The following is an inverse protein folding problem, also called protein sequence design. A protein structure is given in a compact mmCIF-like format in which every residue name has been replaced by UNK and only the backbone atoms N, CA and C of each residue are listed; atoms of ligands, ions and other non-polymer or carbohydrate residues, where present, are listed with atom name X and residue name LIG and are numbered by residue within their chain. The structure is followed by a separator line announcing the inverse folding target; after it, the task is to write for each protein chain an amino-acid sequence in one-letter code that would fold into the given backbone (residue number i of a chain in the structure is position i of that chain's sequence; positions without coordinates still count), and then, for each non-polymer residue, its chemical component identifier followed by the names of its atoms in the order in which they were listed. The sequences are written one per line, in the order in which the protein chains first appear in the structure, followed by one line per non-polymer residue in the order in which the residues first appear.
data_IF_052056663708
#
_entry.id   IF_052056663708
#
_cell.length_a   1.000
_cell.length_b   1.000
_cell.length_c   1.000
_cell.angle_alpha   90.00
_cell.angle_beta   90.00
_cell.angle_gamma   90.00
#
_symmetry.space_group_name_H-M   'P 1'
#
loop_
_entity.id
_entity.type
_entity.pdbx_description
1 polymer ?
#
# COMPACT_ATOMS: atom_id res chain seq x y z
N UNK A 1 -0.35 9.80 14.44
CA UNK A 1 -1.09 9.96 13.16
C UNK A 1 -0.02 10.66 12.25
N UNK A 2 0.34 10.26 10.86
CA UNK A 2 1.38 10.93 9.78
C UNK A 2 0.33 11.79 9.05
N UNK A 3 0.73 13.09 9.01
CA UNK A 3 -0.16 14.44 8.35
C UNK A 3 0.35 14.46 7.29
N UNK A 4 1.76 13.74 6.52
CA UNK A 4 2.31 14.24 5.53
C UNK A 4 2.91 12.96 4.96
N UNK A 5 2.45 12.62 3.67
CA UNK A 5 3.10 12.01 2.51
C UNK A 5 4.00 13.03 1.60
N UNK A 6 5.37 12.40 1.23
CA UNK A 6 6.23 12.17 0.30
C UNK A 6 6.56 11.48 -0.78
N UNK A 7 6.18 11.66 -1.68
CA UNK A 7 6.15 10.67 -2.85
C UNK A 7 7.49 10.50 -3.53
N UNK A 8 7.56 9.52 -4.28
CA UNK A 8 8.97 9.62 -4.85
C UNK A 8 8.39 9.36 -6.18
N UNK A 9 8.84 10.57 -6.92
CA UNK A 9 8.11 10.67 -8.24
C UNK A 9 9.33 10.15 -9.48
N UNK A 10 10.39 9.71 -9.41
CA UNK A 10 10.91 9.13 -9.85
C UNK A 10 10.56 7.72 -9.64
N UNK A 11 10.32 6.48 -8.92
CA UNK A 11 9.50 5.45 -8.49
C UNK A 11 8.34 5.74 -9.63
N UNK A 12 7.18 6.93 -9.03
CA UNK A 12 6.21 7.04 -9.74
C UNK A 12 5.79 6.27 -10.88
N UNK A 13 6.84 7.96 -11.77
CA UNK A 13 6.94 7.46 -12.95
C UNK A 13 7.24 6.38 -14.00
N UNK A 14 8.43 5.67 -13.01
CA UNK A 14 9.20 4.44 -13.84
C UNK A 14 8.02 3.77 -13.68
N UNK A 15 6.99 3.67 -12.71
CA UNK A 15 5.91 2.59 -12.96
C UNK A 15 4.85 3.01 -13.50
N UNK A 16 4.62 4.15 -13.95
CA UNK A 16 3.27 4.85 -14.64
C UNK A 16 2.05 5.03 -14.21
N UNK A 17 2.60 5.22 -12.48
CA UNK A 17 1.64 5.79 -11.57
C UNK A 17 1.24 7.01 -11.80
N UNK A 18 -0.24 7.13 -11.81
CA UNK A 18 -1.15 8.58 -11.29
C UNK A 18 -1.00 8.78 -9.90
N UNK A 19 -1.30 10.23 -9.47
CA UNK A 19 -1.10 10.72 -8.44
C UNK A 19 -1.37 10.09 -7.62
N UNK A 20 -2.52 9.29 -7.43
CA UNK A 20 -3.32 8.64 -5.86
C UNK A 20 -2.75 7.46 -5.96
N UNK A 21 -2.13 6.79 -7.34
CA UNK A 21 -1.61 5.47 -7.35
C UNK A 21 -0.20 5.53 -6.61
N UNK A 22 0.48 6.35 -6.51
CA UNK A 22 1.88 6.76 -5.58
C UNK A 22 1.57 7.73 -4.50
N UNK A 23 0.67 8.18 -4.19
CA UNK A 23 0.02 8.41 -2.93
C UNK A 23 -0.31 7.04 -1.99
N UNK A 24 -0.59 6.28 -2.91
CA UNK A 24 -0.75 5.20 -2.04
C UNK A 24 0.07 4.40 -1.88
N UNK A 25 1.20 4.15 -2.27
CA UNK A 25 2.56 3.65 -2.33
C UNK A 25 3.75 3.73 -1.48
N UNK A 26 3.35 5.41 -1.44
CA UNK A 26 4.07 6.07 -0.18
C UNK A 26 3.33 6.10 1.18
N UNK A 27 2.30 5.70 0.89
CA UNK A 27 1.59 5.58 2.40
C UNK A 27 1.74 4.15 3.02
N UNK A 28 1.94 3.06 2.04
CA UNK A 28 2.47 1.50 2.18
C UNK A 28 3.58 1.43 2.51
N UNK A 29 4.62 2.11 1.72
CA UNK A 29 6.27 2.14 2.21
C UNK A 29 6.55 2.41 3.57
N UNK A 30 5.60 4.20 4.05
CA UNK A 30 6.01 3.96 5.59
C UNK A 30 4.81 3.42 6.15
N UNK A 31 4.19 2.49 6.07
CA UNK A 31 3.99 1.20 7.12
C UNK A 31 4.64 0.41 7.47
N UNK A 32 5.56 0.03 6.66
CA UNK A 32 7.15 -0.50 7.22
C UNK A 32 7.51 0.02 8.49
N UNK A 33 7.31 1.29 8.99
CA UNK A 33 8.01 1.80 9.99
C UNK A 33 6.74 1.84 11.60
N UNK A 34 5.46 1.98 11.28
CA UNK A 34 5.18 1.80 12.06
C UNK A 34 3.75 0.33 12.12
N UNK A 35 3.17 -0.05 11.10
CA UNK A 35 2.39 -1.28 11.06
C UNK A 35 2.88 -2.41 11.81
N UNK A 36 1.67 -3.32 12.49
CA UNK A 36 2.24 -4.79 12.99
C UNK A 36 3.05 -5.21 12.19
N UNK A 37 3.75 -6.21 12.48
CA UNK A 37 4.50 -7.31 11.17
C UNK A 37 3.13 -8.30 11.96
N UNK A 38 2.70 -9.24 10.72
CA UNK A 38 2.25 -10.25 10.82
C UNK A 38 2.64 -11.52 9.88
N UNK A 39 3.48 -12.33 10.42
CA UNK A 39 3.95 -13.45 9.78
C UNK A 39 2.82 -14.78 9.41
N UNK A 40 3.16 -14.63 7.47
CA UNK A 40 1.86 -15.76 7.46
C UNK A 40 3.19 -16.64 6.33
N UNK A 41 2.82 -17.77 6.67
CA UNK A 41 3.60 -19.03 5.28
C UNK A 41 5.02 -18.92 5.51
N UNK A 42 5.96 -18.08 6.80
CA UNK A 42 6.88 -17.84 6.30
C UNK A 42 7.17 -16.33 5.63
N UNK A 43 6.46 -15.90 5.67
CA UNK A 43 6.22 -14.34 4.77
C UNK A 43 6.14 -13.45 6.12
N UNK A 44 6.59 -12.05 6.10
CA UNK A 44 6.49 -10.99 6.89
C UNK A 44 5.56 -10.19 6.03
N UNK A 45 4.73 -9.99 6.14
CA UNK A 45 3.53 -8.61 5.63
C UNK A 45 3.87 -7.51 6.97
N UNK A 46 3.02 -6.31 6.38
CA UNK A 46 2.34 -5.30 7.42
C UNK A 46 1.07 -5.35 7.50
N UNK A 47 0.38 -4.84 8.52
CA UNK A 47 -1.52 -5.43 8.61
C UNK A 47 -2.00 -4.00 8.84
N UNK A 48 -2.75 -3.42 7.79
CA UNK A 48 -3.25 -2.17 7.43
C UNK A 48 -4.46 -2.53 7.32
N UNK A 49 -5.63 -1.60 7.80
CA UNK A 49 -7.04 -1.80 7.57
C UNK A 49 -7.23 -0.38 6.61
N UNK A 50 -8.28 -0.79 6.09
CA UNK A 50 -9.17 0.44 5.32
C UNK A 50 -9.22 1.30 6.32
N UNK A 51 -9.67 1.68 7.05
CA UNK A 51 -9.65 2.53 8.32
C UNK A 51 -8.38 3.31 8.08
N UNK A 52 -7.05 2.80 8.61
CA UNK A 52 -5.90 3.56 8.88
C UNK A 52 -5.99 4.62 7.29
N UNK A 53 -6.21 3.85 6.64
CA UNK A 53 -5.97 4.66 5.07
C UNK A 53 -6.79 5.72 5.11
N UNK A 54 -8.21 5.64 5.05
CA UNK A 54 -9.20 7.04 5.04
C UNK A 54 -8.15 8.12 6.24
N UNK A 55 -8.41 7.55 7.38
CA UNK A 55 -7.70 8.80 8.18
C UNK A 55 -5.81 9.09 8.28
N UNK A 56 -5.09 8.27 7.59
CA UNK A 56 -3.98 8.86 6.79
C UNK A 56 -3.99 9.75 5.46
N UNK A 57 -5.04 9.51 4.45
CA UNK A 57 -5.14 9.68 3.19
C UNK A 57 -6.71 10.79 3.05
N UNK A 58 -7.35 11.42 4.07
CA UNK A 58 -8.38 11.77 3.76
C UNK A 58 -8.92 12.63 2.51
N UNK A 59 -8.12 13.37 1.97
CA UNK A 59 -7.67 13.84 0.39
C UNK A 59 -7.77 13.21 -0.70
N UNK A 60 -7.13 11.53 -0.82
CA UNK A 60 -6.70 10.31 -1.33
C UNK A 60 -8.48 10.05 -1.87
N UNK A 61 -9.20 9.36 -0.82
CA UNK A 61 -10.89 8.60 -0.88
C UNK A 61 -11.08 9.09 1.28
N UNK A 62 -12.00 8.98 1.14
CA UNK A 62 -13.30 8.90 2.18
C UNK A 62 -13.67 7.58 2.10
N UNK A 63 -13.71 6.62 1.11
CA UNK A 63 -14.46 5.52 0.98
C UNK A 63 -13.29 4.34 1.00
N UNK A 64 -13.72 3.08 1.94
CA UNK A 64 -13.35 2.16 2.12
C UNK A 64 -13.00 1.42 0.31
N UNK A 65 -13.67 0.95 -0.48
CA UNK A 65 -13.87 0.60 -1.18
C UNK A 65 -12.72 1.12 -2.55
N UNK A 66 -12.07 2.29 -2.53
CA UNK A 66 -11.71 3.41 -3.55
C UNK A 66 -10.06 2.78 -2.64
N UNK A 67 -10.16 2.79 -1.50
CA UNK A 67 -8.65 2.70 -0.81
C UNK A 67 -8.19 1.01 -0.87
N UNK A 68 -9.37 -0.38 -1.23
CA UNK A 68 -9.01 -0.76 -1.59
C UNK A 68 -8.66 -1.36 -2.69
N UNK A 69 -9.56 -0.58 -3.64
CA UNK A 69 -8.88 -0.90 -5.08
C UNK A 69 -7.70 -0.11 -5.69
N UNK A 70 -7.34 0.70 -4.95
CA UNK A 70 -5.92 1.32 -4.88
C UNK A 70 -4.74 0.53 -4.54
N UNK A 71 -4.65 -0.39 -3.70
CA UNK A 71 -3.78 -1.36 -3.07
C UNK A 71 -4.09 -2.34 -4.20
N UNK A 72 -4.95 -2.74 -4.50
CA UNK A 72 -5.14 -3.90 -5.75
C UNK A 72 -4.52 -3.48 -7.32
N UNK A 73 -4.47 -1.81 -7.60
CA UNK A 73 -3.80 -1.68 -8.63
C UNK A 73 -2.43 -1.62 -8.44
N UNK A 74 -1.71 -1.00 -7.18
CA UNK A 74 -0.13 -2.01 -7.17
C UNK A 74 -0.02 -2.80 -7.03
N UNK A 75 -0.55 -3.83 -6.41
CA UNK A 75 -0.37 -5.42 -6.69
C UNK A 75 -0.34 -5.71 -8.04
N UNK A 76 -1.50 -5.30 -8.93
CA UNK A 76 -1.38 -6.04 -10.02
C UNK A 76 0.26 -5.54 -10.94
N UNK A 77 0.40 -4.01 -10.55
CA UNK A 77 1.89 -3.58 -10.75
C UNK A 77 3.25 -4.29 -10.35
N UNK A 78 2.86 -5.35 -9.21
CA UNK A 78 3.98 -5.99 -9.04
C UNK A 78 4.80 -5.19 -7.73
N UNK A 79 4.06 -3.96 -7.57
CA UNK A 79 5.09 -3.34 -6.58
C UNK A 79 4.32 -3.68 -4.96
N UNK A 80 3.31 -4.38 -4.65
CA UNK A 80 3.23 -4.61 -3.54
C UNK A 80 2.59 -6.24 -3.55
N UNK A 81 2.87 -7.04 -2.45
CA UNK A 81 1.63 -8.46 -2.91
C UNK A 81 1.13 -7.94 -1.47
N UNK A 82 -0.27 -8.61 -1.65
CA UNK A 82 -1.35 -8.38 -0.80
C UNK A 82 -2.05 -10.01 0.06
N UNK A 83 -1.92 -10.05 1.30
CA UNK A 83 -2.69 -11.30 1.66
C UNK A 83 -3.62 -10.78 2.92
N UNK A 84 -4.45 -11.83 3.18
CA UNK A 84 -5.73 -10.90 4.15
C UNK A 84 -5.79 -12.02 5.45
N UNK A 85 -5.94 -11.35 6.60
CA UNK A 85 -6.80 -11.94 7.52
C UNK A 85 -7.94 -11.69 7.53
N UNK A 86 -8.78 -12.17 8.83
CA UNK A 86 -10.40 -11.82 8.85
C UNK A 86 -10.71 -10.45 9.03
N UNK A 87 -9.28 -9.78 9.56
CA UNK A 87 -9.86 -8.23 9.73
C UNK A 87 -8.96 -6.80 9.35
N UNK A 88 -8.13 -7.91 8.46
CA UNK A 88 -6.81 -6.75 7.72
C UNK A 88 -6.48 -7.17 6.65
N UNK A 89 -6.13 -6.18 6.12
CA UNK A 89 -5.27 -6.35 4.73
C UNK A 89 -3.87 -6.14 4.85
N UNK A 90 -3.12 -7.10 4.69
CA UNK A 90 -1.86 -7.65 4.74
C UNK A 90 -1.02 -6.91 3.21
N UNK A 91 -0.23 -6.09 3.83
CA UNK A 91 0.53 -5.45 2.65
C UNK A 91 1.95 -5.89 2.70
N UNK A 92 2.64 -6.31 1.88
CA UNK A 92 4.05 -6.38 1.80
C UNK A 92 4.94 -5.82 0.80
N UNK A 93 5.75 -4.48 0.79
CA UNK A 93 6.12 -4.02 -0.36
C UNK A 93 6.86 -4.90 -1.17
N UNK A 94 7.47 -4.76 -2.53
CA UNK A 94 8.03 -5.74 -3.22
C UNK A 94 8.72 -4.44 -3.80
N UNK A 95 10.15 -4.86 -4.11
CA UNK A 95 11.75 -3.87 -4.96
C UNK A 95 11.34 -3.24 -6.53
N UNK A 96 10.19 -3.78 -6.80
CA UNK A 96 9.69 -3.22 -8.44
C UNK A 96 10.22 -4.19 -9.30
N UNK A 97 10.57 -5.66 -8.60
CA UNK A 97 11.18 -6.09 -9.84
C UNK A 97 10.28 -7.37 -10.12
N UNK A 98 9.21 -7.49 -9.26
CA UNK A 98 7.89 -8.68 -9.27
C UNK A 98 7.49 -8.58 -10.19
N UNK A 99 7.93 -8.58 -11.68
CA UNK A 99 6.62 -9.32 -13.02
C UNK A 99 5.88 -10.45 -12.60
N UNK A 100 4.63 -10.12 -11.96
CA UNK A 100 3.90 -11.55 -12.13
C UNK A 100 3.55 -12.08 -13.03
N UNK A 101 4.19 -12.51 -13.73
CA UNK A 101 3.86 -13.19 -15.26
C UNK A 101 2.72 -13.80 -15.06
#
# INVERSE_FOLDING_TARGET
MQYRIVIDQPEALRHGLNLQQAAMLAYVREASRWAEEVNQGGVTYRAITKRQIIEALPLLTDKPDTAYRLLKVLEHKGLVALSHTEFSTLVRVLDGGGHVR
#
